data_IF_822760889286
#
_entry.id   IF_822760889286
#
_cell.length_a   1.000
_cell.length_b   1.000
_cell.length_c   1.000
_cell.angle_alpha   90.00
_cell.angle_beta   90.00
_cell.angle_gamma   90.00
#
_symmetry.space_group_name_H-M   'P 1'
#
loop_
_entity.id
_entity.type
_entity.pdbx_description
1 polymer ?
#
# COMPACT_ATOMS: atom_id res chain seq x y z
N UNK A 1 -14.78 26.20 10.22
CA UNK A 1 -13.88 25.10 9.61
C UNK A 1 -14.57 24.71 8.06
N UNK A 2 -13.41 25.30 7.40
CA UNK A 2 -13.99 24.90 5.98
C UNK A 2 -13.13 23.90 5.35
N UNK A 3 -14.05 23.26 4.64
CA UNK A 3 -13.95 22.03 4.04
C UNK A 3 -13.77 22.30 2.38
N UNK A 4 -12.46 21.63 2.28
CA UNK A 4 -11.74 21.45 0.63
C UNK A 4 -12.11 20.03 0.36
N UNK A 5 -12.46 19.82 -0.85
CA UNK A 5 -12.41 18.59 -1.24
C UNK A 5 -11.25 18.36 -2.27
N UNK A 6 -10.46 17.80 -2.37
CA UNK A 6 -9.32 17.51 -3.25
C UNK A 6 -8.83 16.37 -3.68
N UNK A 7 -8.38 16.32 -5.17
CA UNK A 7 -7.96 14.72 -5.77
C UNK A 7 -9.73 13.92 -5.64
N UNK A 8 -10.68 14.30 -6.20
CA UNK A 8 -12.07 13.61 -6.56
C UNK A 8 -11.93 13.13 -7.74
N UNK A 9 -12.01 11.77 -7.95
CA UNK A 9 -12.23 10.75 -8.44
C UNK A 9 -12.90 9.81 -8.18
N UNK A 10 -14.16 9.63 -9.11
CA UNK A 10 -15.36 8.95 -8.68
C UNK A 10 -15.09 7.67 -9.44
N UNK A 11 -14.26 6.99 -8.34
CA UNK A 11 -14.65 5.28 -9.62
C UNK A 11 -15.98 4.88 -10.11
N UNK A 12 -16.10 4.32 -11.04
CA UNK A 12 -16.79 3.84 -11.43
C UNK A 12 -17.24 2.10 -11.99
N UNK A 13 -17.52 1.06 -11.05
CA UNK A 13 -17.86 -0.44 -11.38
C UNK A 13 -18.36 -0.33 -12.37
N UNK A 14 -18.08 -1.61 -13.67
CA UNK A 14 -18.58 -1.87 -15.31
C UNK A 14 -19.86 -1.70 -14.82
N UNK A 15 -20.38 -1.14 -15.89
CA UNK A 15 -21.82 -1.79 -16.61
C UNK A 15 -21.98 -3.54 -16.78
N UNK A 16 -23.24 -3.92 -15.92
CA UNK A 16 -23.32 -5.28 -16.29
C UNK A 16 -23.90 -5.32 -17.35
N UNK A 17 -22.99 -5.99 -18.72
CA UNK A 17 -23.34 -6.05 -20.14
C UNK A 17 -22.59 -7.63 -19.38
N UNK A 18 -23.64 -8.73 -20.61
CA UNK A 18 -23.65 -10.14 -20.22
C UNK A 18 -22.45 -10.61 -20.65
N UNK A 19 -20.77 -10.17 -20.12
CA UNK A 19 -19.76 -10.68 -20.83
C UNK A 19 -18.78 -10.18 -19.70
N UNK A 20 -19.09 -10.46 -18.91
CA UNK A 20 -18.46 -9.80 -17.10
C UNK A 20 -18.72 -8.55 -16.47
N UNK A 21 -19.46 -8.79 -14.66
CA UNK A 21 -18.98 -8.04 -13.85
C UNK A 21 -17.47 -7.86 -13.61
N UNK A 22 -16.98 -6.87 -14.00
CA UNK A 22 -15.80 -6.41 -13.38
C UNK A 22 -15.60 -5.98 -12.25
N UNK A 23 -15.54 -7.18 -11.23
CA UNK A 23 -15.16 -7.42 -9.93
C UNK A 23 -14.32 -5.79 -9.54
N UNK A 24 -15.09 -5.56 -8.29
CA UNK A 24 -14.54 -3.82 -8.36
C UNK A 24 -13.34 -4.08 -7.48
N UNK A 25 -13.10 -4.97 -6.74
CA UNK A 25 -11.56 -5.38 -6.18
C UNK A 25 -10.35 -5.72 -7.29
N UNK A 26 -10.74 -6.17 -8.68
CA UNK A 26 -9.98 -6.23 -9.58
C UNK A 26 -9.95 -5.13 -9.90
N UNK A 27 -10.50 -3.87 -10.33
CA UNK A 27 -10.30 -2.15 -10.99
C UNK A 27 -10.02 -1.52 -10.01
N UNK A 28 -10.38 -1.39 -8.53
CA UNK A 28 -9.68 -0.54 -7.70
C UNK A 28 -8.42 -1.48 -6.46
N UNK A 29 -7.75 -1.43 -7.93
CA UNK A 29 -6.06 -2.23 -7.27
C UNK A 29 -4.93 -0.83 -6.65
N UNK A 30 -3.96 -1.65 -6.41
CA UNK A 30 -2.84 -1.21 -5.55
C UNK A 30 -2.39 -0.09 -6.74
N UNK A 31 -2.10 -0.08 -8.27
CA UNK A 31 -1.80 0.92 -8.98
C UNK A 31 -3.35 1.86 -9.26
N UNK A 32 -4.18 1.43 -9.34
CA UNK A 32 -5.48 3.06 -9.44
C UNK A 32 -5.35 3.71 -8.37
N UNK A 33 -5.02 2.77 -7.31
CA UNK A 33 -4.48 3.47 -5.54
C UNK A 33 -3.61 4.71 -6.13
N UNK A 34 -2.56 4.31 -6.70
CA UNK A 34 -1.33 4.91 -6.77
C UNK A 34 -1.30 6.13 -7.52
N UNK A 35 -2.08 5.77 -8.34
CA UNK A 35 -2.61 6.99 -9.34
C UNK A 35 -3.32 7.56 -8.57
N UNK A 36 -4.29 8.07 -7.95
CA UNK A 36 -5.10 8.50 -7.68
C UNK A 36 -4.15 9.23 -6.26
N UNK A 37 -3.16 8.57 -5.51
CA UNK A 37 -2.72 9.22 -4.78
C UNK A 37 -1.59 10.09 -4.81
N UNK A 38 -0.89 9.81 -6.18
CA UNK A 38 -0.09 11.10 -6.72
C UNK A 38 -1.19 12.16 -7.16
N UNK A 39 -1.96 12.42 -7.69
CA UNK A 39 -2.87 13.29 -7.60
C UNK A 39 -3.34 14.53 -7.05
N UNK A 40 -3.55 13.22 -5.69
CA UNK A 40 -3.52 14.10 -3.87
C UNK A 40 -2.62 14.98 -3.43
N UNK A 41 -1.59 14.43 -4.13
CA UNK A 41 -0.13 15.44 -3.17
C UNK A 41 0.47 16.15 -4.74
N UNK A 42 -0.11 16.34 -6.02
CA UNK A 42 0.17 17.17 -6.75
C UNK A 42 -1.11 18.02 -6.55
N UNK A 43 -2.11 17.96 -6.26
CA UNK A 43 -3.01 19.25 -5.37
C UNK A 43 -2.03 19.90 -3.98
N UNK A 44 -1.99 18.66 -3.38
CA UNK A 44 -1.35 19.58 -2.27
C UNK A 44 -0.20 20.66 -2.44
N UNK A 45 0.33 19.90 -3.48
CA UNK A 45 1.34 21.55 -3.93
C UNK A 45 1.22 22.37 -4.43
N UNK A 46 -0.13 22.31 -5.18
CA UNK A 46 -0.70 23.39 -5.77
C UNK A 46 -1.24 24.41 -5.11
N UNK A 47 -1.99 23.79 -4.08
CA UNK A 47 -2.34 24.88 -2.59
C UNK A 47 -1.61 24.98 -1.95
N UNK A 48 -0.12 24.95 -2.44
CA UNK A 48 1.30 25.17 -1.16
C UNK A 48 0.69 24.34 0.16
N UNK A 49 0.39 23.75 0.23
CA UNK A 49 0.29 22.49 1.77
C UNK A 49 1.11 21.40 1.43
N UNK A 50 1.99 21.42 2.98
CA UNK A 50 3.58 21.15 2.95
C UNK A 50 2.87 20.44 4.72
N UNK A 51 3.85 19.72 5.36
CA UNK A 51 3.61 18.86 6.09
C UNK A 51 2.25 17.97 6.81
N UNK A 52 1.37 18.03 5.48
CA UNK A 52 0.40 17.21 6.37
C UNK A 52 0.21 15.52 6.72
N UNK A 53 -0.56 15.22 7.90
CA UNK A 53 -0.60 14.01 8.16
C UNK A 53 -2.11 13.58 6.95
N UNK A 54 -1.00 12.35 6.43
CA UNK A 54 -2.36 11.31 5.50
C UNK A 54 -2.64 10.35 5.98
N UNK A 55 -3.65 10.40 6.90
CA UNK A 55 -4.63 8.69 7.47
C UNK A 55 -5.47 8.37 6.51
N UNK A 56 -5.06 6.78 7.03
CA UNK A 56 -5.54 5.88 5.75
C UNK A 56 -5.40 4.83 6.71
N UNK A 57 -7.03 4.05 6.12
CA UNK A 57 -6.86 2.35 6.64
C UNK A 57 -6.19 1.21 6.21
N UNK A 58 -6.16 0.18 6.89
CA UNK A 58 -5.57 -1.00 6.75
C UNK A 58 -5.90 -1.63 5.36
N UNK A 59 -6.48 -1.26 4.10
CA UNK A 59 -6.96 -1.72 2.76
C UNK A 59 -5.56 -2.57 2.46
N UNK A 60 -5.67 -3.60 1.81
CA UNK A 60 -4.76 -4.10 0.99
C UNK A 60 -4.26 -3.36 -0.01
N UNK A 61 -4.96 -2.87 -0.75
CA UNK A 61 -4.48 -1.91 -1.56
C UNK A 61 -3.76 -0.72 -1.47
N UNK A 62 -3.68 -0.15 -0.11
CA UNK A 62 -3.20 0.69 0.54
C UNK A 62 -1.56 0.60 0.94
N UNK A 63 -1.21 -0.46 1.35
CA UNK A 63 -0.24 -1.04 1.71
C UNK A 63 0.71 -2.23 0.64
N UNK A 64 0.46 -1.54 -0.69
CA UNK A 64 1.25 -2.07 -1.30
C UNK A 64 2.62 -2.04 -1.45
N UNK A 65 3.50 -2.88 -1.52
CA UNK A 65 4.96 -2.51 -1.73
C UNK A 65 5.57 -2.24 -3.03
N UNK A 66 6.35 -1.44 -2.91
CA UNK A 66 7.26 -0.91 -4.18
C UNK A 66 7.03 -2.64 -4.98
N UNK A 67 7.35 -1.59 -6.44
CA UNK A 67 7.77 -2.69 -7.54
C UNK A 67 9.26 -3.18 -7.32
N UNK A 68 9.29 -4.43 -7.85
CA UNK A 68 10.71 -5.14 -7.37
C UNK A 68 10.80 -6.08 -6.18
N UNK A 69 9.81 -5.63 -5.64
CA UNK A 69 9.94 -6.76 -4.21
C UNK A 69 9.64 -7.63 -4.25
N UNK A 70 10.11 -8.50 -3.62
CA UNK A 70 10.18 -9.95 -3.80
C UNK A 70 8.69 -10.80 -3.19
N UNK A 71 8.51 -11.63 -4.26
CA UNK A 71 7.25 -12.33 -3.79
C UNK A 71 6.84 -13.70 -3.52
N UNK A 72 6.28 -14.81 -2.88
CA UNK A 72 6.44 -16.02 -2.77
C UNK A 72 6.54 -16.70 -4.03
N UNK A 73 5.75 -16.25 -5.16
CA UNK A 73 5.62 -16.79 -6.39
C UNK A 73 7.29 -16.88 -7.32
N UNK A 74 8.08 -16.09 -6.59
CA UNK A 74 9.29 -16.46 -7.90
C UNK A 74 9.75 -17.27 -7.47
N UNK A 75 10.99 -18.08 -8.36
CA UNK A 75 11.45 -19.24 -8.34
C UNK A 75 12.82 -19.33 -7.01
N UNK A 76 12.99 -20.47 -6.90
CA UNK A 76 14.31 -20.26 -5.62
C UNK A 76 15.59 -19.72 -5.85
N UNK A 77 15.98 -19.37 -7.12
CA UNK A 77 16.75 -18.98 -7.68
C UNK A 77 17.08 -17.39 -7.96
N UNK A 78 15.46 -16.71 -8.11
CA UNK A 78 15.78 -15.44 -7.83
C UNK A 78 15.47 -14.91 -6.57
N UNK A 79 15.02 -15.55 -5.79
CA UNK A 79 14.74 -15.50 -4.17
C UNK A 79 15.80 -15.55 -3.34
N UNK A 80 16.69 -16.49 -3.82
CA UNK A 80 18.53 -16.39 -3.73
C UNK A 80 19.12 -15.20 -3.82
N UNK A 81 18.99 -14.74 -5.26
CA UNK A 81 19.68 -13.11 -5.45
C UNK A 81 19.11 -12.24 -4.71
N UNK A 82 17.61 -12.47 -4.72
CA UNK A 82 17.17 -11.36 -3.91
C UNK A 82 17.53 -11.18 -2.73
N UNK A 83 17.96 -12.77 -1.73
CA UNK A 83 18.36 -12.46 -0.32
C UNK A 83 19.90 -12.27 -0.02
N UNK A 84 20.44 -12.05 -1.88
CA UNK A 84 21.64 -11.46 -1.66
C UNK A 84 21.76 -9.99 -2.26
N UNK A 85 20.99 -9.47 -2.78
CA UNK A 85 20.49 -8.42 -2.95
C UNK A 85 19.68 -7.39 -1.53
N UNK A 86 20.07 -8.02 -0.75
CA UNK A 86 19.02 -7.49 1.11
C UNK A 86 20.20 -8.05 1.88
N UNK A 87 21.38 -8.99 1.41
CA UNK A 87 22.62 -9.32 2.46
C UNK A 87 21.90 -9.97 3.38
N UNK A 88 20.71 -10.74 2.99
CA UNK A 88 20.20 -12.25 3.87
C UNK A 88 21.13 -13.38 3.98
N UNK A 89 21.49 -13.67 4.72
CA UNK A 89 22.08 -15.21 5.04
C UNK A 89 21.34 -16.70 4.75
N UNK A 90 21.68 -17.29 3.49
CA UNK A 90 21.37 -18.33 3.17
C UNK A 90 21.79 -19.47 2.84
N UNK A 91 21.59 -20.83 2.90
CA UNK A 91 22.23 -21.91 2.25
C UNK A 91 21.64 -22.00 1.13
N UNK A 92 22.88 -22.88 -0.02
CA UNK A 92 22.45 -23.12 -1.13
C UNK A 92 21.32 -23.92 -1.20
N UNK A 93 21.47 -24.97 0.13
CA UNK A 93 20.58 -26.20 -0.32
C UNK A 93 19.04 -25.56 0.51
N UNK A 94 18.97 -24.47 1.33
CA UNK A 94 17.30 -23.86 1.52
C UNK A 94 16.62 -24.02 0.82
N UNK A 95 15.31 -24.67 0.89
CA UNK A 95 14.18 -24.73 0.22
C UNK A 95 13.71 -23.25 0.07
N UNK A 96 12.94 -23.52 -1.21
CA UNK A 96 12.17 -22.44 -1.48
C UNK A 96 11.19 -21.61 -0.13
N UNK A 97 10.46 -22.41 0.49
CA UNK A 97 10.33 -22.23 1.94
C UNK A 97 10.85 -21.48 3.14
N UNK A 98 12.17 -21.98 3.12
CA UNK A 98 12.81 -20.90 4.38
C UNK A 98 13.28 -19.44 3.94
N UNK A 99 13.66 -19.29 2.19
CA UNK A 99 13.95 -18.33 1.73
C UNK A 99 13.23 -17.54 1.48
N UNK A 100 12.03 -18.28 1.47
CA UNK A 100 10.71 -17.19 1.35
C UNK A 100 10.75 -16.65 3.08
N UNK A 101 10.81 -17.43 3.76
CA UNK A 101 10.47 -17.10 5.65
C UNK A 101 11.42 -15.46 5.83
N UNK A 102 12.74 -15.74 5.73
CA UNK A 102 13.79 -15.12 5.85
C UNK A 102 13.38 -13.96 5.11
N UNK A 103 13.14 -13.96 3.80
CA UNK A 103 12.96 -12.30 2.82
C UNK A 103 10.98 -11.77 3.47
N UNK A 104 10.70 -12.82 3.91
CA UNK A 104 9.19 -12.23 4.44
C UNK A 104 9.36 -11.05 5.45
N UNK A 105 10.03 -12.03 6.69
CA UNK A 105 10.66 -11.33 7.86
C UNK A 105 11.04 -9.94 7.45
N UNK A 106 12.42 -10.05 6.50
CA UNK A 106 13.00 -9.16 6.05
C UNK A 106 12.12 -7.77 5.09
N UNK A 107 11.45 -8.38 4.22
CA UNK A 107 10.15 -7.15 3.95
C UNK A 107 9.25 -6.75 4.92
N UNK A 108 8.82 -7.41 5.86
CA UNK A 108 7.73 -6.53 6.77
C UNK A 108 8.42 -5.74 7.77
N UNK A 109 9.70 -5.93 8.04
CA UNK A 109 10.00 -5.37 9.05
C UNK A 109 10.97 -4.04 7.92
N UNK A 110 11.34 -3.66 6.96
CA UNK A 110 12.17 -3.18 6.31
C UNK A 110 11.66 -2.06 5.01
N UNK A 111 10.59 -2.97 3.98
CA UNK A 111 10.18 -2.43 3.35
C UNK A 111 8.38 -1.60 3.60
N UNK A 112 8.73 -0.49 3.44
CA UNK A 112 7.56 0.24 3.67
C UNK A 112 6.26 0.22 2.61
N UNK A 113 5.27 0.45 2.51
CA UNK A 113 4.20 0.84 1.13
C UNK A 113 4.86 1.66 0.40
N UNK A 114 4.45 1.53 -0.58
CA UNK A 114 5.03 2.32 -1.71
C UNK A 114 4.59 4.10 -1.52
N UNK A 115 2.98 4.00 -0.78
CA UNK A 115 2.65 5.60 -0.62
C UNK A 115 3.35 6.02 0.43
N UNK A 116 3.98 5.42 1.49
CA UNK A 116 4.51 6.07 2.18
C UNK A 116 5.85 7.12 1.87
N UNK A 117 6.58 6.25 0.54
CA UNK A 117 7.47 7.01 0.17
C UNK A 117 7.08 8.06 -0.85
N UNK A 118 6.01 8.21 -1.41
CA UNK A 118 5.34 8.98 -2.14
C UNK A 118 5.56 10.07 -1.29
N UNK A 119 5.06 9.99 0.15
CA UNK A 119 4.07 11.38 1.20
C UNK A 119 5.48 11.44 1.00
N UNK A 120 6.81 10.99 1.76
CA UNK A 120 7.91 11.41 2.19
C UNK A 120 8.77 12.29 0.89
N UNK A 121 8.50 11.96 -0.41
CA UNK A 121 9.29 12.50 -1.10
C UNK A 121 8.89 13.83 -1.61
N UNK A 122 7.55 13.85 -0.92
CA UNK A 122 6.73 15.01 -0.87
C UNK A 122 6.78 16.01 0.00
N UNK A 123 7.24 15.78 1.78
CA UNK A 123 7.25 16.27 2.41
C UNK A 123 6.26 16.15 3.62
N UNK A 124 5.16 14.87 2.83
CA UNK A 124 4.19 14.68 4.53
C UNK A 124 4.41 13.21 5.18
N UNK A 125 3.47 13.09 5.25
CA UNK A 125 3.64 11.49 6.77
C UNK A 125 2.13 11.25 6.33
N UNK A 126 2.88 9.94 6.25
CA UNK A 126 1.61 8.68 5.90
C UNK A 126 1.19 7.86 7.19
N UNK A 127 -0.09 8.04 7.77
CA UNK A 127 -0.56 7.20 9.35
C UNK A 127 -1.83 6.16 8.58
N UNK A 128 -0.99 4.69 9.27
CA UNK A 128 -2.24 3.75 9.01
C UNK A 128 -3.11 4.18 10.21
N UNK A 129 -4.47 3.75 10.43
CA UNK A 129 -5.04 3.33 11.52
C UNK A 129 -4.82 1.91 11.87
N UNK A 130 -4.86 1.86 13.20
CA UNK A 130 -4.60 0.73 14.34
C UNK A 130 -5.56 -0.69 13.37
N UNK A 131 -4.63 -1.83 13.06
CA UNK A 131 -5.85 -2.98 12.98
C UNK A 131 -6.71 -2.81 13.61
N UNK A 132 -7.75 -3.59 12.51
CA UNK A 132 -9.06 -3.29 13.02
C UNK A 132 -8.82 -5.06 13.61
N UNK A 133 -8.78 -4.94 15.28
CA UNK A 133 -9.12 -5.93 15.91
C UNK A 133 -10.83 -6.35 16.16
N UNK A 134 -11.23 -7.70 16.31
CA UNK A 134 -12.57 -7.64 16.35
C UNK A 134 -12.94 -7.33 17.86
N UNK A 135 -12.09 -6.92 18.97
CA UNK A 135 -12.58 -5.89 19.89
C UNK A 135 -13.00 -4.67 19.52
N UNK A 136 -12.12 -4.11 18.51
CA UNK A 136 -13.05 -2.55 18.07
C UNK A 136 -14.10 -2.69 17.39
N UNK A 137 -14.40 -3.00 17.47
CA UNK A 137 -16.23 -3.11 17.22
C UNK A 137 -17.11 -1.49 18.45
N UNK A 138 -16.31 -1.25 19.44
CA UNK A 138 -16.97 -0.17 20.03
C UNK A 138 -15.76 1.38 20.48
N UNK A 139 -14.80 1.59 19.54
CA UNK A 139 -14.58 3.07 19.51
C UNK A 139 -15.20 4.23 18.47
N UNK A 140 -16.45 4.19 18.17
CA UNK A 140 -17.34 5.32 17.46
C UNK A 140 -15.99 6.52 17.21
N UNK A 141 -15.58 6.06 16.23
CA UNK A 141 -15.17 7.67 15.60
C UNK A 141 -16.14 8.82 15.24
N UNK A 142 -17.33 8.85 15.99
CA UNK A 142 -18.16 10.05 15.98
C UNK A 142 -17.07 11.06 16.88
N UNK A 143 -16.78 12.00 15.65
CA UNK A 143 -16.37 13.39 16.29
C UNK A 143 -17.91 14.11 16.29
N UNK A 144 -18.47 14.30 17.18
CA UNK A 144 -19.16 14.88 17.63
C UNK A 144 -18.39 16.27 17.56
N UNK A 145 -18.03 17.24 16.77
CA UNK A 145 -17.91 18.57 17.26
C UNK A 145 -18.58 19.11 16.22
#
# INVERSE_FOLDING_TARGET
>A
MEFQVVALDIFRGGKSTAKQPKDIHAMLNHYYFLKWFAKLLAEFGDMGVANVFIVMDNAKYHKGRPVGTPTSRLCKTTLQAACTRYGIPFEPTDFKSILWEKLSAYIEKHIQPQVVQMAIDKGHRVVFTPPITPTCNQLNWCGRM
#
